data_IF_516237798343
#
_entry.id   IF_516237798343
#
_cell.length_a   1.000
_cell.length_b   1.000
_cell.length_c   1.000
_cell.angle_alpha   90.00
_cell.angle_beta   90.00
_cell.angle_gamma   90.00
#
_symmetry.space_group_name_H-M   'P 1'
#
loop_
_entity.id
_entity.type
_entity.pdbx_description
1 polymer ?
#
# COMPACT_ATOMS: atom_id res chain seq x y z
N UNK A 1 1.36 -18.90 -13.54
CA UNK A 1 2.53 -18.87 -12.55
C UNK A 1 2.74 -18.50 -11.22
N UNK A 2 1.57 -17.86 -10.84
CA UNK A 2 1.45 -17.34 -9.63
C UNK A 2 0.62 -18.33 -8.88
N UNK A 3 -0.47 -19.22 -9.50
CA UNK A 3 -0.98 -20.08 -8.89
C UNK A 3 -0.13 -21.38 -8.73
N UNK A 4 0.44 -21.74 -9.72
CA UNK A 4 1.73 -23.25 -9.69
C UNK A 4 2.99 -22.88 -8.65
N UNK A 5 3.31 -21.68 -8.42
CA UNK A 5 4.04 -21.00 -7.10
C UNK A 5 3.49 -21.43 -5.80
N UNK A 6 2.64 -20.54 -6.04
CA UNK A 6 1.69 -21.04 -4.75
C UNK A 6 1.26 -22.22 -3.85
N UNK A 7 1.10 -22.71 -5.30
CA UNK A 7 1.25 -24.69 -4.70
C UNK A 7 2.32 -25.24 -3.93
N UNK A 8 3.37 -24.63 -4.03
CA UNK A 8 4.54 -24.81 -3.68
C UNK A 8 4.26 -24.78 -1.64
N UNK A 9 4.21 -26.06 -1.05
CA UNK A 9 4.31 -25.60 0.38
C UNK A 9 5.26 -24.71 0.86
N UNK A 10 5.01 -24.17 1.98
CA UNK A 10 6.01 -23.27 2.47
C UNK A 10 7.62 -23.96 3.06
N UNK A 11 7.44 -24.47 3.92
CA UNK A 11 8.61 -25.42 4.29
C UNK A 11 9.21 -25.63 3.24
N UNK A 12 8.84 -26.21 1.43
CA UNK A 12 9.71 -26.28 0.63
C UNK A 12 9.53 -25.54 0.06
N UNK A 13 9.77 -23.82 0.13
CA UNK A 13 10.02 -22.33 -0.53
C UNK A 13 11.41 -22.74 -0.14
N UNK A 14 12.21 -22.56 -1.08
CA UNK A 14 14.22 -22.12 -1.09
C UNK A 14 14.09 -20.45 -1.49
N UNK A 15 15.01 -19.67 -1.24
CA UNK A 15 15.10 -18.49 -1.61
C UNK A 15 14.42 -18.56 -3.32
N UNK A 16 14.94 -19.30 -4.14
CA UNK A 16 14.58 -18.79 -5.65
C UNK A 16 12.91 -18.63 -5.97
N UNK A 17 12.60 -19.91 -5.27
CA UNK A 17 11.07 -20.44 -5.54
C UNK A 17 10.20 -19.10 -4.43
N UNK A 18 10.60 -18.52 -3.47
CA UNK A 18 10.01 -17.42 -3.27
C UNK A 18 10.67 -15.75 -3.71
N UNK A 19 11.58 -16.13 -4.26
CA UNK A 19 11.71 -14.99 -5.30
C UNK A 19 10.63 -15.15 -6.12
N UNK A 20 10.78 -15.88 -7.15
CA UNK A 20 10.03 -16.21 -7.83
C UNK A 20 8.52 -15.52 -7.90
N UNK A 21 8.02 -16.56 -6.51
CA UNK A 21 6.71 -15.99 -6.32
C UNK A 21 6.37 -14.53 -5.91
N UNK A 22 7.16 -13.88 -5.58
CA UNK A 22 7.41 -12.32 -5.30
C UNK A 22 7.04 -11.64 -6.38
N UNK A 23 8.00 -11.98 -7.02
CA UNK A 23 8.55 -10.89 -8.43
C UNK A 23 7.11 -11.34 -8.87
N UNK A 24 6.75 -12.24 -9.14
CA UNK A 24 5.30 -12.67 -9.78
C UNK A 24 4.10 -12.02 -9.51
N UNK A 25 4.04 -11.71 -7.99
CA UNK A 25 2.85 -10.60 -7.49
C UNK A 25 3.21 -9.18 -7.96
N UNK A 26 4.39 -9.03 -7.37
CA UNK A 26 4.47 -7.76 -7.85
C UNK A 26 4.75 -7.42 -8.91
N UNK A 27 4.72 -8.52 -10.29
CA UNK A 27 4.28 -7.76 -11.45
C UNK A 27 2.62 -8.02 -11.95
N UNK A 28 2.40 -8.67 -11.46
CA UNK A 28 0.43 -8.39 -11.37
C UNK A 28 0.06 -7.73 -10.65
N UNK A 29 0.75 -7.01 -9.20
CA UNK A 29 0.40 -5.57 -8.76
C UNK A 29 0.29 -3.99 -9.55
N UNK A 30 1.60 -4.11 -10.37
CA UNK A 30 2.54 -2.90 -10.62
C UNK A 30 2.12 -2.90 -12.06
N UNK A 31 2.61 -4.16 -12.76
CA UNK A 31 2.04 -4.21 -14.29
C UNK A 31 1.39 -4.56 -15.29
N UNK A 32 -0.04 -5.28 -14.20
CA UNK A 32 -0.54 -6.05 -14.28
C UNK A 32 -1.55 -5.62 -15.63
N UNK A 33 -1.91 -7.32 -15.78
CA UNK A 33 -2.53 -7.37 -16.91
C UNK A 33 -4.03 -7.65 -16.24
N UNK A 34 -4.39 -5.97 -15.78
CA UNK A 34 -5.82 -5.65 -14.77
C UNK A 34 -6.71 -5.65 -15.79
N UNK A 35 -7.75 -6.41 -16.01
CA UNK A 35 -8.78 -6.06 -16.67
C UNK A 35 -9.49 -4.39 -16.31
N UNK A 36 -10.03 -3.76 -17.21
CA UNK A 36 -10.58 -2.66 -16.72
C UNK A 36 -11.73 -2.99 -15.67
N UNK A 37 -11.21 -2.18 -14.42
CA UNK A 37 -11.94 -2.60 -13.43
C UNK A 37 -11.23 -3.44 -12.12
N UNK A 38 -10.33 -3.91 -12.58
CA UNK A 38 -9.47 -4.25 -10.98
C UNK A 38 -9.79 -3.66 -10.03
N UNK A 39 -10.02 -3.93 -8.70
CA UNK A 39 -10.26 -3.30 -7.87
C UNK A 39 -8.42 -2.81 -7.10
N UNK A 40 -8.00 -1.71 -6.85
CA UNK A 40 -6.74 -1.12 -6.25
C UNK A 40 -6.19 -2.28 -4.80
N UNK A 41 -7.28 -2.67 -4.12
CA UNK A 41 -7.18 -3.62 -3.21
C UNK A 41 -6.17 -5.08 -3.45
N UNK A 42 -6.40 -5.46 -4.55
CA UNK A 42 -6.56 -6.45 -5.34
C UNK A 42 -4.92 -6.88 -5.40
N UNK A 43 -4.34 -5.32 -5.97
CA UNK A 43 -2.54 -5.56 -6.22
C UNK A 43 -2.43 -5.08 -4.83
N UNK A 44 -2.81 -4.54 -3.91
CA UNK A 44 -2.14 -3.94 -2.63
C UNK A 44 -1.88 -5.92 -1.66
N UNK A 45 -3.17 -6.45 -1.73
CA UNK A 45 -3.26 -7.74 -1.25
C UNK A 45 -1.81 -8.61 -1.94
N UNK A 46 -1.57 -8.27 -2.87
CA UNK A 46 -0.51 -9.43 -4.02
C UNK A 46 0.56 -8.54 -3.63
N UNK A 47 1.08 -7.07 -3.16
CA UNK A 47 2.37 -6.55 -2.85
C UNK A 47 2.56 -7.13 -1.22
N UNK A 48 1.44 -7.13 -0.30
CA UNK A 48 1.79 -7.56 1.34
C UNK A 48 2.09 -9.06 1.14
N UNK A 49 1.64 -9.74 0.28
CA UNK A 49 2.21 -11.29 0.05
C UNK A 49 3.32 -11.57 -0.61
N UNK A 50 3.66 -10.85 -1.66
CA UNK A 50 5.18 -10.82 -1.91
C UNK A 50 5.93 -10.49 -0.82
N UNK A 51 5.99 -9.17 -0.11
CA UNK A 51 6.75 -8.79 0.88
C UNK A 51 6.88 -9.77 2.11
N UNK A 52 5.48 -10.74 2.75
CA UNK A 52 5.62 -11.96 3.25
C UNK A 52 6.49 -13.03 3.11
N UNK A 53 6.84 -12.97 1.47
CA UNK A 53 7.16 -14.15 1.00
C UNK A 53 8.61 -14.24 0.83
N UNK A 54 9.26 -12.82 0.56
CA UNK A 54 10.48 -12.12 0.67
C UNK A 54 10.80 -12.06 2.57
N UNK A 55 10.46 -11.68 3.20
CA UNK A 55 10.49 -11.90 4.40
C UNK A 55 10.61 -13.40 5.05
N UNK A 56 10.17 -14.36 4.62
CA UNK A 56 10.30 -15.46 5.05
C UNK A 56 11.76 -16.21 4.27
N UNK A 57 12.45 -15.40 3.65
CA UNK A 57 13.65 -15.65 2.97
C UNK A 57 15.00 -14.92 3.36
N UNK A 58 14.45 -13.94 4.03
CA UNK A 58 15.19 -12.43 4.50
C UNK A 58 16.58 -12.85 4.56
N UNK A 59 17.26 -14.00 5.44
CA UNK A 59 18.65 -14.83 5.99
C UNK A 59 19.28 -14.74 4.84
N UNK A 60 18.70 -15.64 3.54
CA UNK A 60 19.60 -15.57 2.15
C UNK A 60 19.30 -14.67 1.42
N UNK A 61 18.65 -13.36 1.59
CA UNK A 61 18.12 -12.75 0.80
C UNK A 61 18.94 -11.12 1.18
N UNK A 62 18.91 -10.83 2.09
CA UNK A 62 19.24 -9.42 2.93
C UNK A 62 20.60 -8.74 2.34
N UNK A 63 21.54 -9.75 1.63
CA UNK A 63 22.53 -9.05 1.55
C UNK A 63 22.65 -9.47 0.10
N UNK A 64 21.28 -9.61 -1.03
CA UNK A 64 21.23 -9.51 -2.45
C UNK A 64 20.68 -8.33 -3.15
N UNK A 65 21.34 -7.42 -4.24
CA UNK A 65 21.14 -6.49 -4.32
C UNK A 65 19.40 -6.31 -5.19
N UNK A 66 19.48 -7.80 -5.59
CA UNK A 66 17.89 -8.38 -6.48
C UNK A 66 16.52 -8.58 -5.08
N UNK A 67 16.94 -8.89 -4.24
CA UNK A 67 16.02 -8.99 -2.93
C UNK A 67 15.76 -7.49 -2.23
N UNK A 68 16.29 -6.94 -2.05
CA UNK A 68 16.59 -5.26 -1.43
C UNK A 68 15.43 -4.67 -2.68
N UNK A 69 15.88 -4.90 -4.14
CA UNK A 69 14.87 -4.21 -5.37
C UNK A 69 13.57 -4.78 -4.74
N UNK A 70 13.25 -5.81 -4.74
CA UNK A 70 12.12 -6.43 -4.52
C UNK A 70 11.09 -5.71 -3.25
N UNK A 71 12.01 -5.92 -1.83
CA UNK A 71 11.35 -5.19 -0.81
C UNK A 71 11.49 -3.56 -1.31
N UNK A 72 11.84 -3.16 -1.57
CA UNK A 72 12.20 -1.75 -2.22
C UNK A 72 10.66 -1.38 -2.91
N UNK A 73 10.61 -2.28 -4.14
CA UNK A 73 9.07 -2.22 -4.87
C UNK A 73 7.83 -2.54 -4.00
N UNK A 74 7.99 -3.66 -3.79
CA UNK A 74 6.58 -4.13 -2.65
C UNK A 74 6.37 -2.93 -1.76
N UNK A 75 7.38 -2.10 -1.06
CA UNK A 75 7.07 -1.13 0.08
C UNK A 75 6.21 0.27 -1.15
N UNK A 76 6.92 0.56 -2.40
CA UNK A 76 7.07 1.77 -3.24
C UNK A 76 5.46 1.76 -3.02
N UNK A 77 4.81 0.51 -3.92
CA UNK A 77 3.48 0.84 -4.50
C UNK A 77 2.76 0.58 -3.78
N UNK A 78 2.85 0.15 -2.10
CA UNK A 78 1.91 0.01 -1.23
C UNK A 78 1.27 1.65 -0.95
N UNK A 79 0.34 2.19 -0.94
CA UNK A 79 0.17 3.56 -0.33
C UNK A 79 0.32 3.61 1.04
N UNK A 80 0.75 4.56 1.36
CA UNK A 80 1.55 5.07 2.54
C UNK A 80 2.59 4.23 3.34
N UNK A 81 3.21 3.06 2.56
CA UNK A 81 4.11 2.44 2.65
C UNK A 81 5.57 3.12 2.58
N UNK A 82 5.79 3.84 1.76
CA UNK A 82 6.95 4.58 1.23
C UNK A 82 8.12 4.69 1.93
N UNK A 83 8.02 5.02 3.41
CA UNK A 83 9.12 5.69 4.03
C UNK A 83 9.83 3.78 4.11
N UNK A 84 9.29 2.72 4.08
CA UNK A 84 9.88 1.77 4.48
C UNK A 84 10.43 0.95 3.44
N UNK A 85 10.11 1.64 1.61
CA UNK A 85 11.31 1.46 0.99
C UNK A 85 12.21 1.74 0.83
N UNK A 86 12.59 3.28 1.47
CA UNK A 86 13.76 3.87 1.28
C UNK A 86 14.94 2.89 2.08
N UNK A 87 14.97 2.28 3.25
CA UNK A 87 15.87 1.71 3.70
C UNK A 87 16.61 0.48 2.60
N UNK A 88 15.74 -0.09 1.92
CA UNK A 88 15.64 -1.32 1.26
C UNK A 88 16.20 -0.94 -0.37
N UNK A 89 16.12 0.41 -0.48
CA UNK A 89 16.81 0.89 -1.93
C UNK A 89 17.70 1.19 -1.79
N UNK A 90 18.46 2.16 -0.28
CA UNK A 90 19.36 1.99 0.12
C UNK A 90 20.58 1.08 0.02
N UNK A 91 19.88 -0.14 0.41
CA UNK A 91 20.81 -1.63 0.65
C UNK A 91 21.33 -1.43 -0.73
N UNK A 92 19.99 -1.80 -1.62
CA UNK A 92 20.21 -2.26 -3.09
C UNK A 92 21.06 -1.60 -3.95
N UNK A 93 21.32 -0.04 -3.50
CA UNK A 93 22.63 1.31 -4.10
C UNK A 93 23.37 0.42 -3.71
N UNK A 94 23.47 -0.09 -2.13
CA UNK A 94 24.84 -0.15 -1.57
C UNK A 94 25.60 -1.35 -2.33
N UNK A 95 24.37 -2.32 -2.56
CA UNK A 95 24.97 -3.59 -3.11
C UNK A 95 25.06 -3.34 -4.82
N UNK A 96 24.31 -3.12 -4.99
CA UNK A 96 24.51 -2.33 -6.85
C UNK A 96 25.34 -1.35 -7.45
N UNK A 97 26.23 -0.49 -7.13
CA UNK A 97 25.88 1.07 -7.15
C UNK A 97 25.68 1.24 -8.82
N UNK A 98 25.93 0.32 -9.66
CA UNK A 98 25.84 0.86 -10.97
C UNK A 98 23.94 0.60 -11.50
N UNK A 99 23.48 0.43 -10.69
CA UNK A 99 21.58 0.39 -10.60
C UNK A 99 21.11 1.37 -10.40
N UNK A 100 21.11 2.53 -11.34
CA UNK A 100 20.49 3.69 -11.12
C UNK A 100 19.23 3.70 -10.67
N UNK A 101 18.13 2.54 -11.19
CA UNK A 101 16.85 2.67 -10.03
C UNK A 101 16.96 2.79 -8.80
N UNK A 102 17.84 2.31 -7.70
CA UNK A 102 18.00 2.77 -6.82
C UNK A 102 17.72 3.78 -6.15
N UNK A 103 18.07 4.96 -7.02
CA UNK A 103 18.32 6.24 -6.89
C UNK A 103 17.14 6.43 -7.00
N UNK A 104 16.51 6.01 -8.15
CA UNK A 104 14.89 6.36 -8.68
C UNK A 104 13.94 6.11 -7.62
N UNK A 105 13.80 4.76 -6.68
CA UNK A 105 12.93 4.61 -6.18
C UNK A 105 12.84 5.60 -4.94
N UNK A 106 14.52 6.19 -4.22
CA UNK A 106 14.48 6.85 -3.37
C UNK A 106 13.91 8.15 -3.78
N UNK A 107 13.81 8.67 -4.55
CA UNK A 107 13.81 9.78 -5.21
C UNK A 107 12.00 10.10 -4.92
N UNK A 108 11.43 8.97 -5.86
CA UNK A 108 10.08 8.86 -5.73
C UNK A 108 9.53 8.55 -4.44
N UNK A 109 9.77 8.20 -4.02
CA UNK A 109 8.92 7.81 -2.06
C UNK A 109 9.51 8.82 -1.21
N UNK A 110 10.95 9.23 -1.29
CA UNK A 110 10.65 11.29 -0.94
C UNK A 110 9.54 11.79 -1.52
N UNK A 111 9.31 12.00 -2.54
CA UNK A 111 8.56 12.84 -3.19
C UNK A 111 6.75 12.90 -2.44
N UNK A 112 6.40 11.31 -2.76
CA UNK A 112 5.29 11.24 -2.25
C UNK A 112 5.21 11.56 -0.84
N UNK A 113 6.14 11.06 -0.09
CA UNK A 113 5.97 11.41 1.20
C UNK A 113 5.68 12.75 1.40
N UNK A 114 6.32 13.85 0.58
CA UNK A 114 6.78 15.34 0.82
C UNK A 114 5.16 15.71 0.20
N UNK A 115 4.82 15.29 -0.77
CA UNK A 115 3.26 15.40 -1.15
C UNK A 115 2.28 15.04 -0.11
N UNK A 116 2.58 13.93 0.28
CA UNK A 116 1.16 13.92 1.83
C UNK A 116 1.78 14.62 2.80
N UNK A 117 2.64 15.14 2.93
CA UNK A 117 3.30 16.06 4.15
C UNK A 117 2.59 17.37 3.89
N UNK A 118 1.83 17.66 2.67
CA UNK A 118 1.86 18.73 2.06
C UNK A 118 0.62 19.05 2.49
N UNK A 119 -0.23 18.07 1.86
CA UNK A 119 -1.28 17.69 1.68
C UNK A 119 -2.41 17.67 3.35
N UNK A 120 -1.53 17.41 4.26
CA UNK A 120 -2.03 17.28 4.91
C UNK A 120 -1.76 18.63 6.54
N UNK A 121 -0.57 19.39 5.64
CA UNK A 121 -0.66 20.53 5.81
C UNK A 121 -2.09 21.77 5.75
N UNK A 122 -2.37 21.46 4.17
CA UNK A 122 -3.21 22.38 3.59
C UNK A 122 -4.94 21.89 4.35
N UNK A 123 -4.71 20.82 5.34
CA UNK A 123 -5.79 20.68 5.90
C UNK A 123 -6.38 21.19 7.19
N UNK A 124 -6.52 22.55 7.19
CA UNK A 124 -6.52 23.36 8.51
C UNK A 124 -7.97 22.64 8.60
N UNK A 125 -8.12 21.94 9.36
CA UNK A 125 -8.75 21.72 10.15
C UNK A 125 -9.36 23.02 11.47
N UNK A 126 -10.45 23.20 11.47
CA UNK A 126 -10.76 24.68 12.09
C UNK A 126 -11.99 23.67 13.04
N UNK A 127 -11.50 22.96 14.32
CA UNK A 127 -12.75 23.15 14.91
C UNK A 127 -13.75 23.91 15.28
N UNK A 128 -15.14 23.55 14.94
CA UNK A 128 -16.39 24.41 14.98
C UNK A 128 -17.28 23.34 16.20
N UNK A 129 -18.68 23.83 16.12
CA UNK A 129 -19.67 22.78 16.68
C UNK A 129 -19.79 21.97 15.54
N UNK A 130 -19.86 21.81 14.58
CA UNK A 130 -19.99 20.63 13.48
C UNK A 130 -18.66 19.86 13.00
N UNK A 131 -18.65 18.73 13.01
CA UNK A 131 -16.89 18.05 12.35
C UNK A 131 -16.82 18.51 11.11
N UNK A 132 -17.54 19.65 10.51
CA UNK A 132 -17.06 20.34 8.66
C UNK A 132 -17.38 21.59 8.83
N UNK A 133 -17.16 22.69 10.42
CA UNK A 133 -17.49 23.74 10.62
C UNK A 133 -16.44 24.10 9.54
N UNK A 134 -16.25 25.18 8.66
CA UNK A 134 -15.35 25.66 8.07
C UNK A 134 -14.35 25.10 7.24
N UNK A 135 -14.68 23.54 6.71
CA UNK A 135 -14.93 23.06 5.65
C UNK A 135 -14.92 23.09 4.88
N UNK A 136 -14.38 23.67 3.36
CA UNK A 136 -15.46 23.36 2.49
C UNK A 136 -15.21 22.40 1.57
N UNK A 137 -16.16 21.22 1.52
CA UNK A 137 -16.66 20.77 0.84
C UNK A 137 -17.06 20.69 -0.60
N UNK A 138 -17.42 21.30 -1.19
CA UNK A 138 -17.62 21.53 -2.60
C UNK A 138 -16.69 21.19 -3.01
N UNK A 139 -16.96 20.45 -4.02
CA UNK A 139 -15.45 19.21 -4.97
C UNK A 139 -14.88 18.32 -4.50
N UNK A 140 -15.00 17.98 -3.09
CA UNK A 140 -14.73 17.30 -2.13
C UNK A 140 -14.84 16.04 -2.49
N UNK A 141 -15.74 15.51 -3.12
CA UNK A 141 -16.48 14.38 -3.39
C UNK A 141 -15.92 14.20 -5.09
N UNK A 142 -15.46 13.18 -5.39
CA UNK A 142 -16.07 12.78 -6.92
C UNK A 142 -17.52 12.39 -7.20
N UNK A 143 -17.79 13.07 -7.56
CA UNK A 143 -19.65 12.63 -8.23
C UNK A 143 -19.50 12.12 -9.06
N UNK A 144 -18.52 11.50 -10.10
CA UNK A 144 -18.68 10.87 -11.40
C UNK A 144 -19.35 9.60 -10.70
N UNK A 145 -20.25 8.91 -11.62
CA UNK A 145 -21.19 7.47 -11.78
C UNK A 145 -20.42 6.68 -11.65
N UNK A 146 -18.87 6.60 -11.82
CA UNK A 146 -17.89 5.38 -11.30
C UNK A 146 -17.92 5.48 -9.66
N UNK A 147 -17.56 6.73 -9.24
CA UNK A 147 -17.25 7.25 -7.82
C UNK A 147 -18.18 6.69 -7.23
N UNK A 148 -20.03 7.04 -7.45
CA UNK A 148 -20.52 7.01 -6.50
C UNK A 148 -21.04 5.54 -6.96
N UNK A 149 -20.38 4.84 -7.66
CA UNK A 149 -21.27 3.35 -8.00
C UNK A 149 -20.18 1.66 -7.40
N UNK A 150 -18.63 2.67 -7.34
CA UNK A 150 -17.89 1.74 -6.87
C UNK A 150 -16.92 2.01 -5.46
N UNK A 151 -17.59 3.46 -5.02
CA UNK A 151 -16.81 3.67 -3.81
C UNK A 151 -17.99 4.18 -2.76
N UNK A 152 -19.14 4.31 -3.11
CA UNK A 152 -20.23 4.95 -1.99
C UNK A 152 -21.25 3.89 -2.01
N UNK A 153 -21.09 3.20 -0.54
CA UNK A 153 -22.07 2.28 -0.14
C UNK A 153 -23.26 3.15 0.96
N UNK A 154 -24.27 2.32 0.97
CA UNK A 154 -25.14 3.04 2.10
C UNK A 154 -25.05 3.35 3.60
N UNK A 155 -24.90 4.23 4.31
CA UNK A 155 -24.44 4.59 5.59
C UNK A 155 -24.47 3.20 6.39
N UNK A 156 -23.51 3.28 7.17
CA UNK A 156 -23.73 2.42 8.11
C UNK A 156 -24.60 2.31 9.19
N UNK A 157 -25.34 1.33 9.24
CA UNK A 157 -26.04 1.44 10.86
C UNK A 157 -26.12 1.37 12.23
N UNK A 158 -26.68 1.95 12.92
CA UNK A 158 -26.30 2.51 14.65
C UNK A 158 -25.26 1.33 15.09
N UNK A 159 -26.00 -0.04 14.97
CA UNK A 159 -26.07 -1.41 15.23
C UNK A 159 -24.27 -1.61 14.87
N UNK A 160 -23.78 -1.88 13.63
CA UNK A 160 -22.34 -1.52 12.94
C UNK A 160 -21.67 -0.57 13.40
N UNK A 161 -21.62 0.52 14.03
CA UNK A 161 -21.23 1.38 14.20
C UNK A 161 -20.98 1.01 16.31
N UNK A 162 -21.72 1.19 16.70
CA UNK A 162 -21.43 0.11 18.10
C UNK A 162 -20.99 -0.85 18.39
N UNK A 163 -20.82 -2.14 17.30
CA UNK A 163 -20.28 -2.82 17.44
C UNK A 163 -18.61 -2.73 17.07
N UNK A 164 -18.34 -1.93 15.77
CA UNK A 164 -17.02 -0.86 15.56
C UNK A 164 -16.26 -0.37 16.87
N UNK A 165 -17.12 0.32 17.54
CA UNK A 165 -16.99 1.10 18.43
C UNK A 165 -15.97 0.08 20.13
N UNK A 166 -17.40 -0.99 19.98
CA UNK A 166 -16.92 -1.94 21.03
C UNK A 166 -15.57 -2.79 20.63
N UNK A 167 -15.63 -3.49 19.55
CA UNK A 167 -13.94 -3.77 19.06
C UNK A 167 -12.91 -3.06 19.47
N UNK A 168 -12.80 -1.98 18.82
CA UNK A 168 -11.83 -0.84 19.14
C UNK A 168 -11.37 -0.38 20.23
N UNK A 169 -12.33 -0.12 21.48
CA UNK A 169 -12.46 0.05 22.50
C UNK A 169 -12.27 1.63 23.14
N UNK A 170 -12.93 2.19 21.60
CA UNK A 170 -13.39 3.88 21.85
C UNK A 170 -14.36 4.33 20.69
N UNK A 171 -14.69 5.61 21.18
CA UNK A 171 -15.94 6.41 20.39
C UNK A 171 -15.28 6.27 18.82
N UNK A 172 -15.77 6.78 17.92
CA UNK A 172 -15.85 7.26 16.27
C UNK A 172 -16.08 8.59 16.71
N UNK A 173 -14.74 9.28 16.02
CA UNK A 173 -15.15 10.76 16.26
C UNK A 173 -15.93 11.06 15.25
N UNK A 174 -17.49 12.43 15.45
CA UNK A 174 -18.71 12.64 14.61
C UNK A 174 -18.06 12.58 13.44
N UNK A 175 -17.23 12.80 12.59
CA UNK A 175 -16.73 13.03 11.63
C UNK A 175 -16.35 11.74 10.64
N UNK A 176 -16.36 10.82 11.14
CA UNK A 176 -16.21 9.43 10.70
C UNK A 176 -17.66 8.71 10.89
N UNK A 177 -18.67 9.24 11.32
CA UNK A 177 -20.27 9.00 11.57
C UNK A 177 -20.78 9.42 10.69
N UNK A 178 -20.78 10.76 9.83
CA UNK A 178 -21.23 10.93 8.95
C UNK A 178 -21.13 10.82 7.33
#
# INVERSE_FOLDING_TARGET
>A
CIQALNAIPEDWRNYRTAYALARALENYAIIGDHDEGTPRYKGDKALCRAIEVLESVREEGQDKAEWNMRMAYGYQYLYGQEEKAIPYAQRWAELDPEDENASAVIQECKAEIRKRQRSRKKAKFVPGDTPFEGFDLTNFWDDSMYALKEYVSDPPSDELIASVEEELGYKLPAAYIW
#
